data_IF_629679575279
#
_entry.id   IF_629679575279
#
_cell.length_a   1.000
_cell.length_b   1.000
_cell.length_c   1.000
_cell.angle_alpha   90.00
_cell.angle_beta   90.00
_cell.angle_gamma   90.00
#
_symmetry.space_group_name_H-M   'P 1'
#
loop_
_entity.id
_entity.type
_entity.pdbx_description
1 polymer ?
#
# COMPACT_ATOMS: atom_id res chain seq x y z
N UNK A 1 22.50 45.12 7.83
CA UNK A 1 21.86 44.88 9.42
C UNK A 1 21.26 43.21 8.91
N UNK A 2 21.90 42.13 9.33
CA UNK A 2 21.92 40.81 9.50
C UNK A 2 20.37 40.63 10.15
N UNK A 3 19.27 40.05 9.78
CA UNK A 3 18.29 39.65 9.76
C UNK A 3 18.64 38.14 10.56
N UNK A 4 18.35 38.01 11.37
CA UNK A 4 18.63 37.08 12.30
C UNK A 4 17.28 36.11 12.11
N UNK A 5 17.87 35.26 11.44
CA UNK A 5 17.13 33.71 11.26
C UNK A 5 16.61 33.43 12.89
N UNK A 6 15.42 33.36 13.28
CA UNK A 6 14.66 33.64 13.81
C UNK A 6 14.15 31.92 13.62
N UNK A 7 14.60 30.85 13.86
CA UNK A 7 14.50 29.35 13.74
C UNK A 7 12.98 28.78 14.07
N UNK A 8 12.30 28.70 12.84
CA UNK A 8 10.73 28.33 12.68
C UNK A 8 10.97 27.64 13.72
N UNK A 9 9.48 27.59 15.37
CA UNK A 9 9.15 26.49 16.01
C UNK A 9 9.26 25.35 15.18
N UNK A 10 9.95 24.21 16.00
CA UNK A 10 9.77 22.70 15.30
C UNK A 10 8.20 22.45 15.57
N UNK A 11 7.59 21.25 14.39
CA UNK A 11 6.52 21.66 14.38
C UNK A 11 6.52 19.77 14.70
N UNK A 12 4.91 19.52 15.70
CA UNK A 12 5.24 17.89 15.87
C UNK A 12 3.78 17.47 15.50
N UNK A 13 3.53 16.59 14.43
CA UNK A 13 2.40 15.96 14.37
C UNK A 13 2.32 13.98 14.72
N UNK A 14 1.21 14.25 15.34
CA UNK A 14 0.84 12.58 15.19
C UNK A 14 -0.16 11.97 14.54
N UNK A 15 0.78 11.03 13.67
CA UNK A 15 -0.11 10.36 12.94
C UNK A 15 -0.89 9.17 13.37
N UNK A 16 -1.97 8.62 12.66
CA UNK A 16 -3.14 8.07 13.45
C UNK A 16 -3.55 7.17 11.85
N UNK A 17 -3.32 5.64 12.01
CA UNK A 17 -3.61 4.95 11.07
C UNK A 17 -4.29 3.73 11.53
N UNK A 18 -5.77 3.26 10.86
CA UNK A 18 -6.79 2.47 11.25
C UNK A 18 -7.57 1.75 10.03
N UNK A 19 -7.51 1.99 9.11
CA UNK A 19 -7.74 1.63 8.02
C UNK A 19 -8.46 0.57 7.32
N UNK A 20 -7.70 -0.55 7.67
CA UNK A 20 -7.56 -1.77 7.70
C UNK A 20 -7.67 -2.60 9.12
N UNK A 21 -6.58 -2.92 8.91
CA UNK A 21 -5.91 -4.55 10.05
C UNK A 21 -4.43 -3.85 10.58
N UNK A 22 -4.03 -2.90 10.65
CA UNK A 22 -3.18 -2.26 11.14
C UNK A 22 -3.31 -1.15 12.17
N UNK A 23 -3.30 -1.32 13.54
CA UNK A 23 -3.21 -0.12 14.18
C UNK A 23 -2.02 0.67 14.16
N UNK A 24 -2.11 1.82 14.12
CA UNK A 24 -0.19 2.52 13.91
C UNK A 24 -0.65 3.72 14.39
N UNK A 25 0.22 4.86 14.77
CA UNK A 25 0.42 5.70 15.18
C UNK A 25 2.31 5.77 15.15
N UNK A 26 2.20 7.13 15.31
CA UNK A 26 3.82 7.84 14.46
C UNK A 26 3.55 9.14 14.57
N UNK A 27 4.82 9.41 15.17
CA UNK A 27 5.06 10.93 15.81
C UNK A 27 6.22 11.82 14.23
N UNK A 28 5.66 12.84 13.70
CA UNK A 28 6.93 13.13 12.61
C UNK A 28 7.02 15.03 12.81
N UNK A 29 8.47 15.16 12.40
CA UNK A 29 8.92 16.14 13.07
C UNK A 29 8.97 17.36 11.51
N UNK A 30 8.46 17.81 11.89
CA UNK A 30 8.52 19.12 10.31
C UNK A 30 8.26 18.40 9.00
N UNK A 31 6.92 17.42 9.28
CA UNK A 31 7.12 16.94 7.71
C UNK A 31 7.74 15.79 7.40
N UNK A 32 8.98 16.03 7.72
CA UNK A 32 10.18 15.00 7.25
C UNK A 32 11.04 13.98 7.61
N UNK A 33 11.29 14.50 9.27
CA UNK A 33 11.51 13.81 9.96
C UNK A 33 10.85 12.44 11.09
N UNK A 34 10.84 11.16 11.10
CA UNK A 34 10.32 10.34 11.68
C UNK A 34 10.67 10.20 13.18
N UNK A 35 10.26 10.49 14.31
CA UNK A 35 10.79 10.85 15.62
C UNK A 35 9.82 9.24 16.57
N UNK A 36 8.78 8.78 15.80
CA UNK A 36 8.73 7.36 16.29
C UNK A 36 7.46 6.88 15.12
N UNK A 37 7.61 5.59 15.01
CA UNK A 37 6.41 5.05 13.95
C UNK A 37 6.32 3.31 15.15
N UNK A 38 5.10 3.15 15.41
CA UNK A 38 4.15 2.43 16.09
C UNK A 38 3.28 0.90 15.45
N UNK A 39 3.57 0.18 14.80
CA UNK A 39 2.13 -0.98 14.22
C UNK A 39 2.32 -1.50 15.16
N UNK A 40 0.96 -1.76 15.47
CA UNK A 40 0.42 -3.25 15.95
C UNK A 40 -0.41 -3.82 14.79
N UNK A 41 0.12 -4.73 14.00
CA UNK A 41 -0.43 -5.84 13.07
C UNK A 41 -1.21 -6.61 13.77
N UNK A 42 -3.01 -7.20 12.83
CA UNK A 42 -3.61 -7.84 13.11
C UNK A 42 -3.70 -8.95 12.45
N UNK A 43 -2.43 -9.29 11.78
CA UNK A 43 -1.94 -10.60 10.68
C UNK A 43 -3.00 -12.08 10.96
N UNK A 44 -2.50 -11.93 12.82
CA UNK A 44 -2.62 -13.63 13.17
C UNK A 44 -4.13 -13.40 13.67
N UNK A 45 -5.15 -12.57 13.43
CA UNK A 45 -6.53 -12.46 13.76
C UNK A 45 -7.28 -12.98 12.17
N UNK A 46 -6.63 -12.65 11.14
CA UNK A 46 -6.92 -12.75 10.06
C UNK A 46 -7.00 -14.16 9.30
N UNK A 47 -5.62 -14.79 9.80
CA UNK A 47 -5.02 -15.85 9.06
C UNK A 47 -6.01 -17.20 9.07
N UNK A 48 -6.84 -17.30 10.66
CA UNK A 48 -7.68 -18.53 9.86
C UNK A 48 -9.28 -18.21 9.11
N UNK A 49 -9.44 -17.15 8.46
CA UNK A 49 -10.30 -16.67 7.44
C UNK A 49 -9.82 -16.58 6.01
N UNK A 50 -8.91 -16.57 5.87
CA UNK A 50 -7.98 -16.03 4.84
C UNK A 50 -8.19 -14.68 4.36
N UNK A 51 -8.51 -13.65 5.20
CA UNK A 51 -8.54 -12.60 5.03
C UNK A 51 -9.20 -11.59 5.88
N UNK A 52 -9.32 -10.23 5.81
CA UNK A 52 -9.50 -9.46 6.80
C UNK A 52 -11.16 -9.30 7.20
N UNK A 53 -11.36 -9.86 8.45
CA UNK A 53 -13.01 -9.80 8.77
C UNK A 53 -13.17 -8.27 9.33
N UNK A 54 -13.57 -7.74 8.44
CA UNK A 54 -14.08 -6.56 9.14
C UNK A 54 -14.37 -6.14 11.10
N UNK A 55 -15.05 -6.68 11.30
CA UNK A 55 -15.76 -6.67 12.78
C UNK A 55 -14.63 -7.21 13.76
N UNK A 56 -13.92 -7.99 13.61
CA UNK A 56 -12.74 -8.57 14.04
C UNK A 56 -11.83 -7.50 13.86
N UNK A 57 -11.28 -6.79 12.55
CA UNK A 57 -10.35 -5.79 12.65
C UNK A 57 -10.64 -4.94 13.70
N UNK A 58 -11.88 -4.26 13.24
CA UNK A 58 -12.46 -2.86 14.43
C UNK A 58 -12.32 -3.44 15.62
N UNK A 59 -12.60 -4.29 16.55
CA UNK A 59 -12.31 -4.61 17.76
C UNK A 59 -10.61 -4.25 18.28
N UNK A 60 -9.99 -5.23 17.57
CA UNK A 60 -8.69 -4.77 17.78
C UNK A 60 -8.21 -3.69 17.27
N UNK A 61 -8.45 -2.40 16.96
CA UNK A 61 -8.32 -1.16 16.60
C UNK A 61 -8.65 -0.94 18.13
N UNK A 62 -9.80 -0.86 18.58
CA UNK A 62 -10.64 -0.35 19.80
C UNK A 62 -9.59 -0.82 20.97
N UNK A 63 -9.23 -2.04 20.94
CA UNK A 63 -8.44 -2.34 22.08
C UNK A 63 -6.99 -1.67 22.53
N UNK A 64 -6.32 -1.50 20.82
CA UNK A 64 -5.09 -1.37 20.89
C UNK A 64 -4.38 0.08 20.36
N UNK A 65 -5.41 0.99 20.20
CA UNK A 65 -5.65 2.19 19.74
C UNK A 65 -4.35 3.14 20.64
N UNK A 66 -5.33 2.89 22.20
CA UNK A 66 -4.61 3.89 23.17
C UNK A 66 -3.17 3.23 23.59
N UNK A 67 -3.00 2.30 23.59
CA UNK A 67 -1.57 1.39 24.40
C UNK A 67 -0.49 2.25 22.51
N UNK A 68 -1.15 1.86 21.31
CA UNK A 68 -0.14 2.27 20.41
C UNK A 68 -0.07 3.58 20.29
N UNK A 69 -0.59 4.87 20.52
CA UNK A 69 -0.39 6.06 20.64
C UNK A 69 0.41 6.80 21.87
N UNK A 70 0.10 5.82 22.76
CA UNK A 70 1.39 5.97 24.05
C UNK A 70 2.24 5.69 23.86
N UNK A 71 2.66 4.67 23.26
CA UNK A 71 3.59 4.21 22.91
C UNK A 71 4.93 4.91 21.86
N UNK A 72 4.01 5.67 20.72
CA UNK A 72 4.46 6.37 19.64
C UNK A 72 5.13 7.20 20.47
N UNK A 73 3.97 8.59 21.40
CA UNK A 73 4.73 9.37 21.95
C UNK A 73 5.73 8.77 22.95
N UNK A 74 5.75 7.95 23.50
CA UNK A 74 6.54 7.68 25.06
C UNK A 74 8.14 7.10 23.49
N UNK A 75 8.18 6.19 22.67
CA UNK A 75 9.23 6.38 21.70
C UNK A 75 9.81 7.82 21.10
N UNK A 76 8.94 8.83 20.58
CA UNK A 76 9.31 9.77 20.15
C UNK A 76 9.80 10.99 21.61
N UNK A 77 10.02 10.52 22.87
CA UNK A 77 10.72 11.46 23.63
C UNK A 77 10.00 12.39 24.19
N UNK A 78 8.49 12.29 23.67
CA UNK A 78 7.81 14.08 24.03
C UNK A 78 6.80 13.94 25.03
N UNK A 79 6.10 14.34 25.50
CA UNK A 79 4.62 15.36 25.87
C UNK A 79 4.02 14.99 25.03
N UNK A 80 2.25 14.76 25.65
CA UNK A 80 1.23 15.18 24.64
C UNK A 80 1.15 16.14 24.31
N UNK A 81 1.32 17.34 25.38
CA UNK A 81 1.44 18.91 25.08
C UNK A 81 2.02 19.55 23.82
N UNK A 82 3.24 18.65 23.90
CA UNK A 82 4.07 19.09 22.78
C UNK A 82 3.82 18.79 21.31
N UNK A 83 2.62 18.14 21.13
CA UNK A 83 2.01 18.40 19.71
C UNK A 83 1.35 19.20 19.44
N UNK A 84 1.45 19.81 17.67
CA UNK A 84 1.12 21.13 17.23
C UNK A 84 -0.09 20.60 16.41
N UNK A 85 -0.48 19.36 15.98
CA UNK A 85 -1.76 18.74 15.30
C UNK A 85 -1.79 17.18 15.52
N UNK A 86 -2.70 16.81 15.03
CA UNK A 86 -3.41 15.37 14.87
C UNK A 86 -3.75 14.97 13.57
N UNK A 87 -2.49 14.16 12.50
CA UNK A 87 -3.42 13.45 11.49
C UNK A 87 -4.17 12.73 11.63
N UNK A 88 -5.05 12.00 10.83
CA UNK A 88 -5.93 10.80 10.86
C UNK A 88 -5.94 10.05 9.39
N UNK A 89 -6.19 9.15 9.09
CA UNK A 89 -6.19 8.27 7.70
C UNK A 89 -7.45 8.09 7.87
N UNK A 90 -8.53 8.80 7.22
CA UNK A 90 -9.52 8.91 7.96
C UNK A 90 -10.46 7.97 6.06
N UNK A 91 -10.12 7.60 5.07
CA UNK A 91 -10.57 7.54 3.88
C UNK A 91 -9.38 6.95 2.93
N UNK A 92 -9.62 5.79 2.07
CA UNK A 92 -11.12 5.40 2.05
C UNK A 92 -10.52 4.51 3.66
N UNK A 93 -10.90 3.16 3.19
CA UNK A 93 -11.09 1.72 3.95
C UNK A 93 -12.57 1.47 5.14
N UNK A 94 -12.10 0.22 6.10
CA UNK A 94 -13.12 -0.12 6.62
C UNK A 94 -13.62 0.57 7.36
N UNK A 95 -15.55 0.96 7.42
CA UNK A 95 -15.84 2.15 8.21
C UNK A 95 -15.43 1.82 9.49
N UNK A 96 -15.52 1.14 10.08
CA UNK A 96 -15.67 0.43 11.46
C UNK A 96 -14.28 0.65 12.33
N UNK A 97 -13.05 0.32 11.53
CA UNK A 97 -12.22 0.85 11.26
C UNK A 97 -11.90 1.99 11.58
N UNK A 98 -11.89 2.61 10.68
CA UNK A 98 -12.17 4.04 10.51
C UNK A 98 -12.12 4.99 11.72
N UNK A 99 -13.90 4.28 12.03
CA UNK A 99 -14.18 5.35 12.94
C UNK A 99 -13.33 5.19 14.29
N UNK A 100 -13.10 4.07 14.54
CA UNK A 100 -11.91 3.61 15.93
C UNK A 100 -11.01 4.70 15.68
N UNK A 101 -10.00 5.06 14.81
CA UNK A 101 -8.79 6.24 14.67
C UNK A 101 -9.61 7.40 14.70
N UNK A 102 -10.38 7.58 13.86
CA UNK A 102 -11.19 8.81 13.58
C UNK A 102 -11.93 9.71 14.57
N UNK A 103 -12.16 8.51 15.94
CA UNK A 103 -12.84 9.01 17.07
C UNK A 103 -11.37 9.45 17.67
N UNK A 104 -10.62 8.48 17.99
CA UNK A 104 -9.19 8.88 19.06
C UNK A 104 -8.76 10.11 18.70
N UNK A 105 -8.49 9.97 17.39
CA UNK A 105 -7.77 11.68 17.20
C UNK A 105 -8.63 12.94 17.27
N UNK A 106 -10.29 12.66 16.76
CA UNK A 106 -10.64 14.02 17.63
C UNK A 106 -10.80 14.11 18.79
N UNK A 107 -11.08 13.31 20.07
CA UNK A 107 -10.59 13.16 21.15
C UNK A 107 -9.83 14.06 21.65
N UNK A 108 -8.70 13.13 20.96
CA UNK A 108 -7.03 14.11 21.22
C UNK A 108 -6.85 15.50 21.36
N UNK A 109 -7.21 15.63 20.05
CA UNK A 109 -7.25 16.73 19.28
C UNK A 109 -8.25 17.72 20.03
N UNK A 110 -9.45 17.21 20.25
CA UNK A 110 -10.40 18.24 20.79
C UNK A 110 -9.80 18.66 22.58
N UNK A 111 -8.90 17.37 23.15
CA UNK A 111 -8.44 17.36 24.61
C UNK A 111 -7.62 18.15 24.87
N UNK A 112 -6.44 18.52 23.72
CA UNK A 112 -5.42 19.45 23.40
C UNK A 112 -5.54 20.63 22.96
N UNK A 113 -6.85 20.94 22.42
CA UNK A 113 -7.51 22.31 21.85
C UNK A 113 -6.43 22.71 20.69
N UNK A 114 -5.96 21.71 19.28
CA UNK A 114 -4.64 21.45 18.48
C UNK A 114 -5.65 20.97 16.94
N UNK A 115 -5.39 21.53 15.78
CA UNK A 115 -5.79 21.21 14.53
C UNK A 115 -6.18 20.14 14.40
N UNK A 116 -7.01 19.23 13.84
CA UNK A 116 -7.30 18.18 13.13
C UNK A 116 -7.41 17.89 12.23
N UNK A 117 -6.18 16.98 11.25
CA UNK A 117 -6.32 16.92 10.08
C UNK A 117 -6.40 15.54 9.25
N UNK A 118 -7.72 15.33 8.50
CA UNK A 118 -8.08 14.46 8.03
C UNK A 118 -7.27 13.74 6.28
N UNK A 119 -6.61 12.64 6.70
CA UNK A 119 -6.03 12.58 5.47
C UNK A 119 -6.38 11.26 4.42
N UNK A 120 -6.37 11.04 3.38
CA UNK A 120 -6.52 10.08 2.54
C UNK A 120 -5.04 8.97 2.68
N UNK A 121 -5.59 7.85 2.54
CA UNK A 121 -4.69 6.67 2.81
C UNK A 121 -3.74 6.22 1.95
N UNK A 122 -4.69 6.47 0.95
CA UNK A 122 -4.15 6.18 -0.58
C UNK A 122 -2.77 7.07 -1.02
N UNK A 123 -3.23 8.11 -0.60
CA UNK A 123 -2.43 9.83 -0.82
C UNK A 123 -1.04 9.85 0.47
N UNK A 124 -1.28 9.34 1.42
CA UNK A 124 -0.40 9.33 2.32
C UNK A 124 0.64 7.89 2.03
N UNK A 125 0.34 6.95 1.64
CA UNK A 125 1.03 5.97 0.91
C UNK A 125 1.89 5.88 -0.37
N UNK A 126 1.15 7.23 -1.17
CA UNK A 126 1.71 7.88 -2.29
C UNK A 126 3.23 8.78 -1.70
N UNK A 127 2.43 9.41 -0.41
CA UNK A 127 4.21 10.42 -0.52
C UNK A 127 5.24 9.84 0.53
N UNK A 128 4.45 8.81 1.00
CA UNK A 128 5.47 8.43 2.26
C UNK A 128 6.78 8.02 1.90
N UNK A 129 7.71 7.99 0.17
CA UNK A 129 8.43 7.89 0.45
C UNK A 129 9.56 8.93 0.49
N UNK A 130 8.80 10.14 0.54
CA UNK A 130 9.57 11.17 0.94
C UNK A 130 9.51 11.79 2.25
N UNK A 131 9.49 10.84 3.13
CA UNK A 131 9.89 10.98 4.32
C UNK A 131 11.30 10.49 4.80
N UNK A 132 12.44 11.39 5.61
CA UNK A 132 13.84 10.76 5.81
C UNK A 132 14.70 10.97 4.54
N UNK A 133 14.05 11.58 3.76
CA UNK A 133 14.66 11.70 2.38
C UNK A 133 14.39 13.08 1.48
N UNK A 134 15.66 13.19 0.67
CA UNK A 134 14.96 14.46 -0.12
C UNK A 134 13.79 14.21 -1.19
N UNK A 135 13.27 15.25 -1.15
CA UNK A 135 12.24 15.14 -2.06
C UNK A 135 12.64 15.15 -3.67
N UNK A 136 11.59 14.27 -4.74
CA UNK A 136 11.80 14.38 -6.08
C UNK A 136 11.30 15.80 -6.41
N UNK A 137 12.07 16.35 -7.20
CA UNK A 137 11.41 17.09 -8.02
C UNK A 137 9.82 17.09 -8.86
N UNK A 138 9.52 18.09 -8.50
CA UNK A 138 7.65 17.94 -8.96
C UNK A 138 8.13 18.85 -10.22
N UNK A 139 6.83 18.70 -11.42
CA UNK A 139 5.97 16.97 -11.10
C UNK A 139 6.30 16.17 -11.49
N UNK A 140 6.11 14.94 -10.86
CA UNK A 140 5.51 13.62 -10.43
C UNK A 140 5.32 12.92 -10.72
N UNK A 141 5.38 11.43 -11.22
CA UNK A 141 4.35 10.49 -11.23
C UNK A 141 4.11 9.59 -10.34
N UNK A 142 3.06 9.25 -10.03
CA UNK A 142 2.92 8.51 -8.90
C UNK A 142 2.31 6.67 -8.89
N UNK A 143 2.90 5.97 -8.42
CA UNK A 143 2.36 4.84 -8.17
C UNK A 143 2.20 4.29 -6.42
N UNK A 144 1.00 3.98 -6.85
CA UNK A 144 0.65 2.67 -5.23
C UNK A 144 0.12 1.55 -5.68
N UNK A 145 0.82 0.34 -5.15
CA UNK A 145 0.37 -0.45 -4.88
C UNK A 145 0.33 -1.28 -3.96
N UNK A 146 -1.24 -1.57 -2.99
CA UNK A 146 -0.77 -2.40 -1.95
C UNK A 146 -1.96 -3.20 -2.28
N UNK A 147 -2.11 -3.78 -0.94
CA UNK A 147 -3.51 -5.24 -0.50
C UNK A 147 -4.84 -4.37 -2.04
N UNK A 148 -5.17 -2.95 -0.96
CA UNK A 148 -6.53 -2.72 -1.64
C UNK A 148 -6.15 -1.72 -3.09
N UNK A 149 -5.35 -1.01 -3.31
CA UNK A 149 -5.54 -0.39 -4.40
C UNK A 149 -3.80 -0.68 -5.21
N UNK A 150 -4.48 -0.01 -6.55
CA UNK A 150 -3.19 -0.17 -7.80
C UNK A 150 -3.58 1.05 -8.95
N UNK A 151 -2.96 2.07 -8.76
CA UNK A 151 -3.33 3.46 -8.86
C UNK A 151 -2.25 4.37 -8.94
N UNK A 152 -2.41 4.71 -10.70
CA UNK A 152 -1.49 5.77 -11.45
C UNK A 152 -1.70 7.05 -11.01
N UNK A 153 -0.88 8.19 -10.50
CA UNK A 153 -1.30 9.88 -10.01
C UNK A 153 -0.11 10.10 -10.74
N UNK A 154 -0.58 11.87 -11.21
CA UNK A 154 0.27 12.79 -11.69
C UNK A 154 0.29 13.76 -10.48
N UNK A 155 1.72 14.14 -9.95
CA UNK A 155 1.72 14.79 -8.44
C UNK A 155 2.24 16.07 -8.74
N UNK A 156 1.53 16.71 -8.86
CA UNK A 156 1.78 18.10 -9.05
C UNK A 156 2.53 18.69 -7.68
N UNK A 157 1.56 18.50 -6.80
CA UNK A 157 1.56 18.99 -5.02
C UNK A 157 1.76 17.90 -4.17
N UNK A 158 1.89 17.48 -3.56
CA UNK A 158 1.71 16.42 -2.11
C UNK A 158 0.43 16.10 -1.85
N UNK A 159 -0.24 17.32 -2.12
CA UNK A 159 -1.83 17.12 -0.90
C UNK A 159 -2.77 17.29 -2.19
N UNK A 160 -2.80 17.52 -3.12
CA UNK A 160 -3.72 17.06 -4.06
C UNK A 160 -3.09 16.39 -5.22
N UNK A 161 -2.86 14.73 -5.47
CA UNK A 161 -2.33 14.64 -6.17
C UNK A 161 -3.59 14.04 -7.38
N UNK A 162 -3.31 14.17 -8.55
CA UNK A 162 -4.23 14.23 -9.81
C UNK A 162 -4.34 12.48 -10.18
N UNK A 163 -5.30 11.46 -9.55
CA UNK A 163 -5.66 10.21 -10.49
C UNK A 163 -5.63 10.06 -12.45
N UNK A 164 -4.54 9.15 -12.44
CA UNK A 164 -4.38 8.92 -13.90
C UNK A 164 -5.19 7.77 -14.54
N UNK A 165 -4.96 6.97 -13.52
CA UNK A 165 -5.97 5.25 -13.34
C UNK A 165 -5.72 4.70 -12.18
N UNK A 166 -6.96 3.62 -12.46
CA UNK A 166 -6.86 2.85 -11.04
C UNK A 166 -7.22 1.63 -11.53
N UNK A 167 -6.82 0.33 -10.72
CA UNK A 167 -7.78 -0.81 -11.08
C UNK A 167 -9.21 -0.59 -10.99
N UNK A 168 -9.79 -1.38 -12.04
CA UNK A 168 -11.27 -1.71 -12.14
C UNK A 168 -12.01 -2.69 -11.95
N UNK A 169 -11.14 -3.74 -11.29
CA UNK A 169 -11.67 -4.87 -10.47
C UNK A 169 -10.21 -4.83 -8.90
N UNK A 170 -9.70 -6.48 -9.21
CA UNK A 170 -8.90 -6.44 -7.97
C UNK A 170 -7.91 -5.66 -8.26
N UNK A 171 -7.11 -4.90 -6.78
CA UNK A 171 -5.98 -4.73 -6.64
C UNK A 171 -4.79 -5.67 -7.06
N UNK A 172 -3.47 -5.55 -7.04
CA UNK A 172 -2.64 -5.84 -7.30
C UNK A 172 -2.24 -7.46 -6.09
N UNK A 173 -2.10 -6.45 -5.36
CA UNK A 173 -2.21 -6.94 -3.50
C UNK A 173 -3.04 -8.29 -3.63
N UNK A 174 -4.25 -7.59 -3.14
CA UNK A 174 -5.64 -9.26 -3.76
C UNK A 174 -5.14 -10.23 -4.77
N UNK A 175 -4.93 -10.14 -5.71
CA UNK A 175 -4.44 -10.75 -6.34
C UNK A 175 -3.86 -11.37 -6.40
N UNK A 176 -2.57 -10.99 -5.65
CA UNK A 176 -0.93 -12.26 -4.91
C UNK A 176 -1.98 -12.95 -3.76
N UNK A 177 -2.97 -12.17 -2.55
CA UNK A 177 -3.50 -13.05 -1.91
C UNK A 177 -4.28 -13.93 -2.27
N UNK A 178 -5.43 -14.13 -3.54
CA UNK A 178 -5.72 -14.55 -3.99
C UNK A 178 -5.09 -15.61 -5.12
N UNK A 179 -4.36 -15.50 -5.49
CA UNK A 179 -3.38 -16.82 -6.08
C UNK A 179 -2.35 -17.44 -4.80
N UNK A 180 -2.15 -16.68 -3.67
CA UNK A 180 -1.53 -17.74 -2.71
C UNK A 180 -2.56 -18.85 -2.08
N UNK A 181 -3.67 -18.48 -2.01
CA UNK A 181 -4.94 -19.38 -1.58
C UNK A 181 -4.92 -20.11 -2.80
N UNK A 182 -5.08 -20.03 -4.20
CA UNK A 182 -5.43 -20.76 -5.02
C UNK A 182 -4.09 -21.87 -5.20
N UNK A 183 -2.84 -21.73 -4.59
CA UNK A 183 -1.83 -22.13 -4.92
C UNK A 183 -1.43 -22.70 -3.17
N UNK A 184 -2.28 -23.19 -1.75
CA UNK A 184 -2.09 -24.19 -0.92
C UNK A 184 -0.62 -23.05 -0.12
N UNK A 185 -0.75 -21.76 -0.43
CA UNK A 185 0.63 -20.73 0.26
C UNK A 185 0.25 -20.22 1.76
N UNK A 186 -0.87 -20.47 2.07
CA UNK A 186 -1.39 -19.51 3.44
C UNK A 186 -1.31 -17.69 2.86
N UNK A 187 -1.40 -17.24 4.34
CA UNK A 187 -1.59 -15.49 4.48
C UNK A 187 -0.18 -15.33 5.30
N UNK A 188 0.71 -14.25 5.20
CA UNK A 188 0.22 -13.22 3.27
C UNK A 188 0.52 -13.76 2.20
N UNK A 189 -0.33 -13.41 1.30
CA UNK A 189 0.19 -14.40 -0.07
C UNK A 189 1.02 -13.51 -1.13
N UNK A 190 0.91 -12.46 -0.75
CA UNK A 190 2.00 -11.55 -1.75
C UNK A 190 3.63 -11.99 -1.64
N UNK A 191 4.17 -11.91 0.26
CA UNK A 191 5.36 -13.18 0.08
C UNK A 191 5.79 -14.16 -0.14
N UNK A 192 4.49 -14.83 -0.12
CA UNK A 192 4.73 -16.81 -0.40
C UNK A 192 4.90 -16.80 -1.71
N UNK A 193 3.73 -15.87 -2.28
CA UNK A 193 3.89 -16.38 -4.12
C UNK A 193 5.37 -15.63 -4.36
N UNK A 194 6.01 -14.77 -4.00
CA UNK A 194 7.42 -14.17 -3.99
C UNK A 194 8.18 -14.89 -3.89
N UNK A 195 8.24 -15.61 -2.89
CA UNK A 195 9.18 -16.53 -2.54
C UNK A 195 9.09 -18.69 -2.98
N UNK A 196 7.80 -18.63 -3.44
CA UNK A 196 7.93 -19.29 -4.48
C UNK A 196 8.45 -19.52 -5.99
N UNK A 197 7.95 -18.28 -6.46
CA UNK A 197 8.53 -17.92 -7.54
C UNK A 197 9.68 -17.75 -8.03
N UNK A 198 10.37 -17.76 -6.98
CA UNK A 198 12.10 -17.84 -7.63
C UNK A 198 12.64 -19.11 -8.26
N UNK A 199 11.72 -20.28 -7.53
CA UNK A 199 12.12 -21.54 -7.98
C UNK A 199 11.38 -21.71 -9.27
N UNK A 200 10.54 -20.77 -9.78
CA UNK A 200 9.70 -21.27 -11.00
C UNK A 200 9.84 -20.96 -12.27
N UNK A 201 9.56 -21.39 -13.22
CA UNK A 201 9.85 -20.43 -14.75
C UNK A 201 8.55 -19.40 -14.91
N UNK A 202 9.19 -18.23 -14.90
CA UNK A 202 8.11 -16.78 -15.21
C UNK A 202 7.25 -17.30 -16.85
N UNK A 203 8.22 -18.05 -17.60
CA UNK A 203 7.51 -18.84 -19.05
C UNK A 203 6.73 -19.76 -19.30
N UNK A 204 6.64 -20.82 -17.98
CA UNK A 204 6.16 -21.82 -18.02
C UNK A 204 4.37 -21.62 -18.51
N UNK A 205 3.94 -20.84 -18.39
CA UNK A 205 2.56 -20.31 -18.51
C UNK A 205 2.01 -18.91 -19.23
N UNK A 206 1.84 -19.19 -20.35
CA UNK A 206 1.22 -17.69 -21.34
C UNK A 206 -0.32 -17.41 -20.41
N UNK A 207 -0.09 -16.38 -19.54
CA UNK A 207 -1.40 -15.78 -19.17
C UNK A 207 -1.37 -14.30 -19.05
N UNK A 208 -2.71 -14.14 -19.22
CA UNK A 208 -3.72 -12.68 -20.08
C UNK A 208 -2.87 -11.56 -19.28
N UNK A 209 -2.55 -10.60 -20.22
CA UNK A 209 -2.27 -9.04 -19.42
C UNK A 209 -3.58 -8.45 -19.89
N UNK A 210 -4.51 -7.97 -19.26
CA UNK A 210 -5.68 -6.98 -19.94
C UNK A 210 -5.29 -5.67 -20.53
N UNK A 211 -5.63 -5.92 -21.45
CA UNK A 211 -5.25 -4.46 -21.95
C UNK A 211 -7.06 -3.11 -22.36
N UNK A 212 -6.47 -2.47 -21.58
CA UNK A 212 -8.33 -1.72 -21.36
C UNK A 212 -8.47 -0.33 -22.22
N UNK A 213 -7.80 -0.65 -23.42
CA UNK A 213 -7.53 0.68 -24.17
C UNK A 213 -5.89 1.06 -24.32
N UNK A 214 -5.58 1.69 -25.42
CA UNK A 214 -4.65 2.44 -25.85
C UNK A 214 -3.79 3.14 -25.01
N UNK A 215 -4.92 4.16 -24.67
CA UNK A 215 -4.75 5.54 -23.82
C UNK A 215 -4.85 5.33 -22.46
N UNK A 216 -5.71 4.04 -22.10
CA UNK A 216 -5.98 3.71 -20.55
C UNK A 216 -4.56 3.19 -19.41
N UNK A 217 -4.66 3.87 -18.41
CA UNK A 217 -3.45 3.68 -17.42
C UNK A 217 -4.41 2.95 -16.59
N UNK A 218 -5.87 2.46 -16.44
CA UNK A 218 -6.06 1.73 -15.82
C UNK A 218 -5.55 -0.28 -15.45
N UNK A 219 -6.10 -0.93 -14.50
CA UNK A 219 -5.52 -2.09 -14.49
C UNK A 219 -6.58 -2.49 -14.31
N UNK A 220 -6.94 -3.97 -14.49
CA UNK A 220 -7.07 -5.35 -14.03
C UNK A 220 -6.64 -6.62 -14.35
N UNK A 221 -6.45 -7.27 -13.25
CA UNK A 221 -5.95 -8.28 -12.36
C UNK A 221 -6.75 -9.53 -12.58
N UNK A 222 -8.25 -9.44 -12.13
CA UNK A 222 -8.83 -10.36 -11.67
C UNK A 222 -9.38 -11.71 -13.34
N UNK A 223 -8.85 -10.69 -14.22
CA UNK A 223 -9.09 -12.05 -15.54
C UNK A 223 -7.55 -13.13 -15.36
N UNK A 224 -6.33 -12.14 -14.89
CA UNK A 224 -5.44 -12.81 -14.76
C UNK A 224 -5.23 -13.84 -13.45
N UNK A 225 -5.93 -13.45 -12.63
CA UNK A 225 -5.82 -14.73 -11.55
C UNK A 225 -7.01 -15.47 -11.87
N UNK A 226 -8.13 -15.49 -12.39
CA UNK A 226 -9.29 -16.42 -12.99
C UNK A 226 -8.56 -17.37 -13.83
N UNK A 227 -7.35 -16.83 -15.15
CA UNK A 227 -6.53 -17.54 -15.67
C UNK A 227 -5.50 -18.63 -14.71
N UNK A 228 -4.52 -18.31 -13.80
CA UNK A 228 -4.14 -18.90 -12.87
C UNK A 228 -5.17 -19.86 -11.54
N UNK A 229 -6.08 -19.35 -11.82
CA UNK A 229 -7.74 -20.24 -10.96
C UNK A 229 -7.35 -21.90 -12.04
N UNK A 230 -7.63 -21.31 -13.05
CA UNK A 230 -7.88 -22.56 -14.14
C UNK A 230 -6.47 -23.49 -14.79
N UNK A 231 -5.70 -22.83 -14.12
CA UNK A 231 -4.27 -23.68 -14.51
C UNK A 231 -3.59 -24.68 -13.19
N UNK A 232 -4.21 -23.82 -11.81
CA UNK A 232 -3.88 -24.71 -10.49
C UNK A 232 -5.05 -26.06 -10.48
N UNK A 233 -6.44 -25.42 -10.63
CA UNK A 233 -7.42 -26.48 -10.54
C UNK A 233 -8.25 -26.96 -11.23
N UNK A 234 -7.62 -26.88 -12.32
CA UNK A 234 -8.58 -26.95 -14.11
C UNK A 234 -9.60 -26.04 -14.17
N UNK A 235 -10.60 -26.79 -15.44
CA UNK A 235 -11.55 -26.10 -15.90
C UNK A 235 -13.40 -26.62 -15.22
N UNK A 236 -14.27 -25.73 -15.18
CA UNK A 236 -15.15 -26.60 -14.85
C UNK A 236 -15.64 -27.24 -15.89
N UNK A 237 -16.13 -28.94 -15.32
CA UNK A 237 -16.12 -30.22 -16.14
C UNK A 237 -14.88 -30.67 -16.84
N UNK A 238 -13.80 -30.32 -16.76
CA UNK A 238 -12.59 -31.29 -16.67
C UNK A 238 -11.82 -31.48 -15.28
N UNK A 239 -11.03 -32.76 -15.13
CA UNK A 239 -10.35 -33.27 -14.22
C UNK A 239 -9.16 -32.24 -13.77
N UNK A 240 -9.14 -31.66 -12.64
CA UNK A 240 -8.11 -30.80 -12.18
C UNK A 240 -6.75 -31.45 -12.44
N UNK A 241 -6.00 -30.57 -12.95
CA UNK A 241 -4.71 -31.40 -13.41
C UNK A 241 -3.76 -31.12 -11.61
N UNK A 242 -2.46 -32.26 -11.48
CA UNK A 242 -1.68 -32.23 -10.21
C UNK A 242 -1.22 -30.90 -10.04
N UNK A 243 -1.54 -30.62 -8.81
CA UNK A 243 -0.61 -29.39 -8.50
C UNK A 243 0.64 -29.64 -7.35
N UNK A 244 1.77 -30.01 -8.74
CA UNK A 244 3.02 -30.60 -7.84
C UNK A 244 3.72 -29.82 -7.30
N UNK A 245 5.31 -29.71 -6.25
CA UNK A 245 5.62 -28.24 -5.97
C UNK A 245 6.39 -27.37 -7.44
N UNK A 246 6.59 -28.35 -8.42
CA UNK A 246 6.63 -27.68 -9.57
C UNK A 246 6.08 -26.46 -10.22
N UNK A 247 4.53 -27.37 -10.94
CA UNK A 247 3.72 -26.34 -11.38
C UNK A 247 3.38 -25.20 -10.66
N UNK A 248 3.62 -25.39 -8.64
CA UNK A 248 3.01 -24.28 -8.11
C UNK A 248 3.93 -22.91 -8.09
N UNK A 249 5.01 -23.58 -8.36
CA UNK A 249 6.89 -22.37 -8.72
C UNK A 249 6.39 -21.69 -10.14
N UNK A 250 5.93 -22.56 -11.05
CA UNK A 250 5.80 -21.93 -12.58
C UNK A 250 4.37 -21.10 -12.33
N UNK A 251 3.65 -21.52 -11.76
CA UNK A 251 1.96 -20.62 -12.03
C UNK A 251 2.57 -19.20 -11.18
N UNK A 252 3.56 -19.41 -9.88
CA UNK A 252 3.31 -18.51 -8.94
C UNK A 252 4.63 -17.10 -9.82
N UNK A 253 5.68 -17.85 -10.32
CA UNK A 253 6.65 -17.43 -11.33
C UNK A 253 5.89 -16.29 -12.58
N UNK A 254 5.08 -17.22 -13.22
CA UNK A 254 4.38 -17.10 -14.74
C UNK A 254 3.10 -16.40 -13.91
N UNK A 255 2.73 -15.87 -13.09
CA UNK A 255 1.98 -15.04 -12.81
C UNK A 255 2.61 -13.95 -11.76
N UNK A 256 3.65 -13.53 -11.12
CA UNK A 256 4.37 -12.37 -10.82
C UNK A 256 4.62 -11.51 -12.06
N UNK A 257 5.25 -12.41 -13.20
CA UNK A 257 6.03 -11.70 -14.69
C UNK A 257 4.86 -11.47 -15.12
N UNK A 258 3.58 -11.45 -15.34
CA UNK A 258 2.38 -11.01 -15.65
C UNK A 258 1.97 -9.77 -14.49
N UNK A 259 1.90 -9.93 -13.92
CA UNK A 259 1.36 -8.77 -12.58
C UNK A 259 2.69 -7.62 -13.15
N UNK A 260 3.99 -7.87 -12.97
CA UNK A 260 4.64 -6.39 -13.30
C UNK A 260 4.35 -6.19 -14.48
N UNK A 261 4.45 -6.93 -16.01
CA UNK A 261 4.24 -6.51 -16.76
C UNK A 261 2.98 -5.64 -17.31
N UNK A 262 2.04 -5.72 -16.53
CA UNK A 262 0.93 -4.81 -16.38
C UNK A 262 1.24 -3.52 -15.75
N UNK A 263 1.89 -3.52 -14.79
CA UNK A 263 2.52 -2.64 -13.77
C UNK A 263 3.40 -1.80 -14.51
N UNK A 264 4.28 -2.25 -15.68
CA UNK A 264 5.22 -1.73 -16.68
C UNK A 264 4.91 -1.07 -17.56
N UNK A 265 3.89 -1.69 -18.51
CA UNK A 265 3.17 -1.36 -19.47
C UNK A 265 2.41 -0.32 -19.06
N UNK A 266 1.74 0.35 -17.84
CA UNK A 266 0.99 1.31 -17.67
C UNK A 266 2.15 2.53 -17.23
N UNK A 267 3.34 2.53 -16.49
CA UNK A 267 4.09 3.23 -15.75
C UNK A 267 4.70 3.85 -18.02
N UNK A 268 4.99 3.13 -18.48
CA UNK A 268 5.69 3.28 -19.57
C UNK A 268 4.83 4.32 -20.20
N UNK A 269 3.48 3.84 -20.69
CA UNK A 269 2.05 5.18 -21.06
C UNK A 269 1.79 5.75 -20.49
N UNK A 270 2.23 6.12 -19.57
CA UNK A 270 1.87 7.44 -18.09
C UNK A 270 3.36 8.42 -18.28
N UNK A 271 4.46 7.63 -18.55
CA UNK A 271 5.87 8.65 -18.90
C UNK A 271 5.80 9.06 -20.09
N UNK A 272 5.42 8.07 -21.22
CA UNK A 272 5.91 8.28 -22.66
C UNK A 272 4.48 9.57 -22.74
N UNK A 273 3.67 10.12 -22.45
CA UNK A 273 2.24 10.53 -22.28
C UNK A 273 3.00 12.29 -21.39
N UNK A 274 3.83 12.12 -21.27
CA UNK A 274 4.45 13.28 -20.33
C UNK A 274 6.04 13.17 -20.24
N UNK A 275 6.62 13.52 -21.57
CA UNK A 275 8.29 13.30 -21.92
C UNK A 275 9.03 14.30 -20.71
N UNK A 276 8.38 15.40 -19.96
CA UNK A 276 8.85 15.89 -19.00
C UNK A 276 9.18 15.60 -17.49
N UNK A 277 8.16 14.77 -17.20
CA UNK A 277 8.54 13.98 -16.25
C UNK A 277 9.79 12.99 -15.90
N UNK A 278 10.51 13.49 -14.90
CA UNK A 278 11.38 12.38 -14.90
C UNK A 278 11.94 11.37 -13.28
N UNK A 279 10.31 12.16 -12.80
CA UNK A 279 10.37 11.67 -11.03
C UNK A 279 9.26 10.38 -10.75
N UNK A 280 9.61 9.21 -9.97
CA UNK A 280 8.74 8.69 -9.94
C UNK A 280 8.14 8.11 -8.22
N UNK A 281 6.97 8.52 -7.54
CA UNK A 281 6.78 7.87 -6.07
C UNK A 281 6.25 7.37 -6.27
N UNK A 282 6.63 6.18 -5.52
CA UNK A 282 6.52 4.60 -5.48
C UNK A 282 5.77 4.36 -3.34
N UNK A 283 4.49 3.86 -3.51
CA UNK A 283 4.22 3.53 -2.32
C UNK A 283 3.18 2.13 -2.21
N UNK A 284 2.73 2.02 -1.52
CA UNK A 284 1.68 0.70 -0.75
C UNK A 284 3.16 -0.80 -0.39
N UNK A 285 2.10 -1.37 0.11
CA UNK A 285 2.62 -2.59 0.54
C UNK A 285 3.78 -3.81 -0.78
N UNK A 286 2.77 -4.10 -1.89
CA UNK A 286 3.28 -4.70 -3.11
C UNK A 286 4.95 -4.11 -3.57
N UNK A 287 4.76 -3.10 -3.14
CA UNK A 287 6.37 -2.27 -3.62
C UNK A 287 7.29 -2.83 -2.75
N UNK A 288 7.11 -3.71 -1.63
CA UNK A 288 8.35 -4.62 -1.13
C UNK A 288 8.79 -5.73 -1.84
N UNK A 289 7.82 -5.90 -3.06
CA UNK A 289 8.40 -7.45 -3.80
C UNK A 289 9.43 -7.10 -4.59
N UNK A 290 10.49 -7.83 -4.20
CA UNK A 290 11.66 -7.69 -5.05
C UNK A 290 11.84 -7.68 -6.94
N UNK A 291 10.80 -8.41 -7.38
CA UNK A 291 10.81 -8.27 -8.26
C UNK A 291 10.18 -6.99 -9.03
N UNK A 292 9.12 -6.73 -8.02
CA UNK A 292 8.71 -5.26 -8.58
C UNK A 292 9.44 -4.34 -8.28
N UNK A 293 10.57 -4.41 -7.20
CA UNK A 293 11.43 -3.43 -7.26
C UNK A 293 12.73 -3.09 -8.07
N UNK A 294 13.13 -4.61 -8.79
CA UNK A 294 13.88 -4.54 -9.69
C UNK A 294 13.53 -4.07 -10.94
N UNK A 295 12.05 -4.12 -11.36
CA UNK A 295 11.52 -3.84 -12.70
C UNK A 295 11.20 -1.79 -12.40
N UNK A 296 11.06 -1.37 -11.16
CA UNK A 296 11.17 -0.43 -11.29
C UNK A 296 12.67 0.48 -11.34
N UNK A 297 13.51 -0.24 -10.58
CA UNK A 297 14.45 0.48 -10.62
C UNK A 297 15.74 0.30 -12.23
N UNK A 298 15.01 -0.67 -12.83
CA UNK A 298 15.06 -0.69 -14.26
C UNK A 298 14.63 -0.08 -15.48
N UNK A 299 13.41 0.92 -14.90
CA UNK A 299 12.88 2.26 -15.61
C UNK A 299 13.17 3.27 -15.24
N UNK A 300 13.39 3.63 -14.05
CA UNK A 300 14.02 4.80 -13.84
C UNK A 300 15.40 4.95 -13.62
#
# INVERSE_FOLDING_TARGET
MTATDEARPTRLLLGIETSCDETAAAVVEDGVRVRSSVVATQHELHEEYGGVVPEIASRAHLERILPVVRRAIADAGIRLEDLDAVAVGHRPGLIGALLVGTSAAKGLALALDIPLVGVDHVHAHLVAGMLEREPPALPALGLVASGGHSSIYLVEDPIHPRLLGRTIDDAIGEAFDKVAAMLDLGHPGGPAVERLAESGDPTAFTLPVANLGRESLDFSFSGLKTAVLYAARGQPGRPPPVLDDRRRADLAASFQAAAIKALRRNLRRAFDARPGIRSLLVGGGVTANAAIRAMLDAEC
#
